data_IF_368223153510
#
_entry.id   IF_368223153510
#
_cell.length_a   1.000
_cell.length_b   1.000
_cell.length_c   1.000
_cell.angle_alpha   90.00
_cell.angle_beta   90.00
_cell.angle_gamma   90.00
#
_symmetry.space_group_name_H-M   'P 1'
#
loop_
_entity.id
_entity.type
_entity.pdbx_description
1 polymer ?
#
# COMPACT_ATOMS: atom_id res chain seq x y z
N UNK A 1 1.28 13.16 -12.67
CA UNK A 1 1.07 11.47 -13.17
C UNK A 1 0.61 11.08 -14.53
N UNK A 2 2.11 11.50 -15.42
CA UNK A 2 1.91 11.40 -16.80
C UNK A 2 1.28 9.79 -17.24
N UNK A 3 0.07 9.37 -17.63
CA UNK A 3 -0.26 7.92 -18.46
C UNK A 3 -0.24 7.98 -19.81
N UNK A 4 1.00 7.07 -20.44
CA UNK A 4 1.19 6.45 -21.41
C UNK A 4 -0.53 6.30 -22.12
N UNK A 5 -1.41 6.71 -22.73
CA UNK A 5 -2.45 5.69 -23.56
C UNK A 5 -1.88 4.53 -24.43
N UNK A 6 -2.22 3.74 -24.27
CA UNK A 6 -1.56 2.73 -25.86
C UNK A 6 -2.21 3.38 -26.67
N UNK A 7 -1.00 3.24 -28.04
CA UNK A 7 -2.06 3.56 -29.30
C UNK A 7 -3.06 3.12 -29.55
N UNK A 8 -4.06 4.09 -29.87
CA UNK A 8 -5.56 3.86 -30.29
C UNK A 8 -6.44 4.16 -29.63
N UNK A 9 -6.00 4.43 -28.12
CA UNK A 9 -6.81 4.73 -26.91
C UNK A 9 -6.78 6.36 -26.48
N UNK A 10 -8.29 7.01 -27.12
CA UNK A 10 -8.73 8.30 -26.84
C UNK A 10 -9.24 8.57 -25.66
N UNK A 11 -9.94 7.52 -25.41
CA UNK A 11 -11.32 7.39 -23.68
C UNK A 11 -10.40 6.50 -22.42
N UNK A 12 -10.32 7.13 -21.92
CA UNK A 12 -10.27 6.59 -19.90
C UNK A 12 -10.95 6.59 -19.19
N UNK A 13 -11.20 5.92 -18.56
CA UNK A 13 -12.41 6.19 -17.24
C UNK A 13 -10.98 6.51 -16.03
N UNK A 14 -11.89 7.44 -15.15
CA UNK A 14 -11.12 8.26 -14.42
C UNK A 14 -11.26 7.63 -12.70
N UNK A 15 -12.78 7.09 -12.65
CA UNK A 15 -13.16 6.87 -11.06
C UNK A 15 -11.80 5.67 -10.34
N UNK A 16 -11.51 4.97 -10.83
CA UNK A 16 -10.63 3.78 -10.34
C UNK A 16 -8.82 4.73 -10.15
N UNK A 17 -9.03 6.01 -10.68
CA UNK A 17 -7.58 6.78 -11.39
C UNK A 17 -7.19 7.24 -9.97
N UNK A 18 -8.35 8.28 -9.58
CA UNK A 18 -7.89 8.87 -8.51
C UNK A 18 -7.18 8.48 -7.40
N UNK A 19 -7.57 7.48 -6.84
CA UNK A 19 -6.69 6.53 -5.58
C UNK A 19 -5.36 6.55 -6.08
N UNK A 20 -4.86 6.23 -7.19
CA UNK A 20 -3.92 5.55 -8.27
C UNK A 20 -2.99 7.09 -8.12
N UNK A 21 -3.54 8.43 -8.23
CA UNK A 21 -2.66 9.58 -8.50
C UNK A 21 -2.50 9.90 -6.94
N UNK A 22 -3.62 9.76 -5.71
CA UNK A 22 -2.90 9.64 -4.44
C UNK A 22 -2.02 8.64 -4.01
N UNK A 23 -1.87 7.64 -4.75
CA UNK A 23 -0.64 6.71 -4.36
C UNK A 23 0.44 7.06 -4.40
N UNK A 24 0.80 7.07 -5.90
CA UNK A 24 1.61 7.78 -6.54
C UNK A 24 2.48 9.04 -6.45
N UNK A 25 1.29 10.16 -6.11
CA UNK A 25 1.43 11.95 -6.02
C UNK A 25 1.53 11.67 -4.43
N UNK A 26 0.61 12.58 -4.43
CA UNK A 26 0.63 13.85 -2.79
C UNK A 26 -1.21 13.31 -2.27
N UNK A 27 -0.83 12.59 -1.20
CA UNK A 27 0.25 12.67 -0.38
C UNK A 27 0.95 11.49 -0.38
N UNK A 28 0.59 9.86 -1.35
CA UNK A 28 1.56 8.80 -1.71
C UNK A 28 3.13 9.27 -1.71
N UNK A 29 3.80 8.34 -2.77
CA UNK A 29 5.13 8.41 -2.69
C UNK A 29 5.88 9.36 -3.24
N UNK A 30 4.90 10.59 -4.10
CA UNK A 30 6.22 12.01 -4.37
C UNK A 30 6.21 12.70 -3.12
N UNK A 31 5.62 12.60 -1.70
CA UNK A 31 5.68 13.38 -0.79
C UNK A 31 6.59 12.87 0.11
N UNK A 32 6.56 11.16 -0.25
CA UNK A 32 7.41 10.22 0.88
C UNK A 32 9.10 10.48 0.40
N UNK A 33 9.14 10.54 -0.70
CA UNK A 33 10.57 10.20 -1.51
C UNK A 33 10.91 12.24 -1.59
N UNK A 34 9.80 12.89 -1.89
CA UNK A 34 10.58 14.08 -1.83
C UNK A 34 10.95 14.37 -0.68
N UNK A 35 10.43 14.74 0.82
CA UNK A 35 10.46 14.57 1.92
C UNK A 35 12.24 14.16 2.41
N UNK A 36 12.41 12.44 1.86
CA UNK A 36 13.11 11.74 2.56
C UNK A 36 14.68 12.69 1.70
N UNK A 37 14.36 13.09 0.39
CA UNK A 37 15.79 13.53 -0.21
C UNK A 37 16.00 14.35 0.02
N UNK A 38 14.93 15.55 0.45
CA UNK A 38 15.11 17.15 1.05
C UNK A 38 16.12 16.89 2.37
N UNK A 39 16.41 15.85 3.40
CA UNK A 39 16.72 16.08 4.00
C UNK A 39 18.32 15.85 4.19
N UNK A 40 19.20 16.61 3.64
CA UNK A 40 20.38 16.44 3.33
C UNK A 40 21.29 16.72 4.92
N UNK A 41 20.78 17.44 5.50
CA UNK A 41 21.33 17.57 6.75
C UNK A 41 21.32 16.21 7.83
N UNK A 42 20.06 16.04 7.59
CA UNK A 42 19.89 14.72 8.86
C UNK A 42 19.85 13.49 8.28
N UNK A 43 19.55 12.99 7.26
CA UNK A 43 19.74 11.89 6.70
C UNK A 43 21.41 11.56 5.88
N UNK A 44 22.09 10.70 5.89
CA UNK A 44 22.76 10.29 5.26
C UNK A 44 22.81 9.56 3.76
N UNK A 45 23.85 9.56 2.81
CA UNK A 45 23.14 9.54 1.29
C UNK A 45 22.45 8.44 1.12
N UNK A 46 23.23 7.19 1.95
CA UNK A 46 22.42 5.72 2.31
C UNK A 46 20.93 5.91 2.99
N UNK A 47 20.77 6.38 3.61
CA UNK A 47 18.92 6.51 4.02
C UNK A 47 18.52 7.66 2.89
N UNK A 48 19.21 8.02 2.59
CA UNK A 48 18.01 9.20 1.43
C UNK A 48 18.02 8.28 -0.22
N UNK A 49 18.63 7.74 -0.49
CA UNK A 49 18.83 7.13 -1.60
C UNK A 49 18.78 5.44 -2.16
N UNK A 50 19.59 4.90 -1.11
CA UNK A 50 20.33 3.51 -0.85
C UNK A 50 19.05 2.44 -0.31
N UNK A 51 18.58 3.18 0.70
CA UNK A 51 17.75 2.14 1.85
C UNK A 51 16.43 2.54 1.19
N UNK A 52 15.52 1.32 0.93
CA UNK A 52 14.24 1.17 0.56
C UNK A 52 13.88 -0.45 0.85
N UNK A 53 12.50 0.20 1.44
CA UNK A 53 11.88 -0.81 2.25
C UNK A 53 10.67 -1.20 1.52
N UNK A 54 9.91 -1.83 0.83
CA UNK A 54 8.51 -2.01 0.34
C UNK A 54 7.52 -2.31 0.96
N UNK A 55 7.22 -2.86 2.39
CA UNK A 55 6.73 -2.32 3.34
C UNK A 55 6.68 -0.89 3.83
N UNK A 56 7.52 -0.15 3.84
CA UNK A 56 7.20 1.24 4.58
C UNK A 56 6.66 1.98 2.92
N UNK A 57 7.69 1.82 2.41
CA UNK A 57 6.95 2.49 1.02
C UNK A 57 5.36 2.31 0.35
N UNK A 58 5.64 1.55 0.29
CA UNK A 58 3.57 0.86 -0.47
C UNK A 58 2.89 0.72 0.77
N UNK A 59 3.25 0.61 2.52
CA UNK A 59 2.39 0.76 3.39
C UNK A 59 2.25 2.39 3.70
N UNK A 60 2.89 3.24 3.30
CA UNK A 60 2.78 4.79 3.54
C UNK A 60 1.40 5.23 1.95
N UNK A 61 2.20 4.92 0.68
CA UNK A 61 1.15 5.35 -0.22
C UNK A 61 -0.38 4.93 -0.29
N UNK A 62 -0.40 3.37 0.32
CA UNK A 62 -1.73 2.70 1.01
C UNK A 62 -2.59 3.41 1.91
N UNK A 63 -1.67 3.99 2.97
CA UNK A 63 -2.25 4.28 3.91
C UNK A 63 -2.67 6.00 3.38
N UNK A 64 -1.77 6.82 2.52
CA UNK A 64 -2.11 7.98 2.09
C UNK A 64 -3.57 7.76 1.04
N UNK A 65 -3.74 7.00 0.57
CA UNK A 65 -5.44 6.67 0.26
C UNK A 65 -6.00 6.90 0.58
N UNK A 66 -5.66 5.98 1.80
CA UNK A 66 -6.76 6.03 3.08
C UNK A 66 -7.29 7.14 3.53
N UNK A 67 -6.02 8.02 4.14
CA UNK A 67 -6.16 9.55 4.66
C UNK A 67 -7.03 10.27 4.20
N UNK A 68 -6.57 10.41 2.45
CA UNK A 68 -7.50 11.09 1.66
C UNK A 68 -8.75 10.61 1.50
N UNK A 69 -9.42 9.44 1.50
CA UNK A 69 -10.77 9.42 1.87
C UNK A 69 -11.08 9.82 3.53
N UNK A 70 -10.76 9.30 4.70
CA UNK A 70 -11.04 9.93 5.51
C UNK A 70 -10.93 11.40 6.08
N UNK A 71 -10.23 12.68 5.12
CA UNK A 71 -10.45 13.78 4.88
C UNK A 71 -11.59 14.20 3.50
N UNK A 72 -12.13 13.57 2.89
CA UNK A 72 -13.28 13.94 2.35
C UNK A 72 -12.73 13.71 0.75
N UNK A 73 -11.14 13.32 0.40
CA UNK A 73 -10.85 14.14 -1.10
C UNK A 73 -11.48 12.78 -1.90
N UNK A 74 -12.56 11.95 -1.72
CA UNK A 74 -13.20 10.54 -1.86
C UNK A 74 -14.43 10.45 -1.96
N UNK A 75 -15.05 11.87 -2.42
CA UNK A 75 -16.68 11.90 -1.83
C UNK A 75 -17.91 11.05 -2.73
N UNK A 76 -17.03 11.60 -4.24
CA UNK A 76 -18.36 10.47 -4.87
C UNK A 76 -18.05 8.98 -4.41
N UNK A 77 -19.22 8.45 -4.68
CA UNK A 77 -19.21 7.05 -4.53
C UNK A 77 -18.15 6.27 -5.45
N UNK A 78 -18.19 6.56 -6.74
CA UNK A 78 -17.39 5.68 -7.81
C UNK A 78 -15.87 5.89 -7.08
N UNK A 79 -15.62 7.21 -7.16
CA UNK A 79 -14.12 7.27 -6.62
C UNK A 79 -13.53 6.16 -5.32
N UNK A 80 -14.92 6.74 -4.46
CA UNK A 80 -14.33 5.94 -3.15
C UNK A 80 -14.06 3.68 -3.59
N UNK A 81 -15.40 3.93 -4.53
CA UNK A 81 -15.20 2.43 -4.59
C UNK A 81 -14.07 1.70 -5.43
N UNK A 82 -13.25 3.02 -6.66
CA UNK A 82 -12.35 2.62 -7.25
C UNK A 82 -10.81 2.52 -5.90
N UNK A 83 -10.69 3.42 -5.11
CA UNK A 83 -10.05 3.25 -3.74
C UNK A 83 -10.02 1.46 -3.41
N UNK A 84 -11.35 1.40 -2.97
CA UNK A 84 -12.13 -0.39 -2.24
C UNK A 84 -11.56 -1.62 -2.99
N UNK A 85 -11.75 -1.17 -4.65
CA UNK A 85 -11.23 -2.28 -4.99
C UNK A 85 -9.79 -2.22 -5.57
N UNK A 86 -9.42 -1.07 -5.00
CA UNK A 86 -7.48 -1.44 -5.15
C UNK A 86 -7.30 -1.91 -3.75
N UNK A 87 -7.66 -1.81 -2.74
CA UNK A 87 -7.67 -2.38 -1.50
C UNK A 87 -7.76 -3.66 -1.38
N UNK A 88 -9.07 -4.36 -2.05
CA UNK A 88 -9.07 -5.26 -2.04
C UNK A 88 -8.01 -6.05 -2.97
N UNK A 89 -7.70 -5.85 -4.08
CA UNK A 89 -7.00 -6.55 -4.90
C UNK A 89 -5.29 -6.55 -3.89
N UNK A 90 -5.23 -5.93 -2.68
CA UNK A 90 -3.80 -5.88 -2.17
C UNK A 90 -3.87 -6.29 -1.23
N UNK A 91 -5.80 -6.64 -0.16
CA UNK A 91 -5.83 -7.14 0.66
C UNK A 91 -5.10 -9.21 0.39
N UNK A 92 -6.01 -9.32 -1.11
CA UNK A 92 -5.99 -10.31 -1.64
C UNK A 92 -4.57 -11.42 -1.77
N UNK A 93 -3.55 -10.09 -2.28
CA UNK A 93 -2.62 -10.53 -2.24
C UNK A 93 -1.59 -11.03 -1.07
N UNK A 94 -2.02 -10.61 -0.14
CA UNK A 94 -1.90 -11.07 1.38
C UNK A 94 -2.25 -12.72 1.87
N UNK A 95 -3.35 -12.91 1.29
CA UNK A 95 -4.21 -14.15 1.51
C UNK A 95 -3.49 -15.47 0.37
N UNK A 96 -3.22 -14.73 -0.74
CA UNK A 96 -2.30 -15.34 -1.72
C UNK A 96 -1.24 -15.73 -1.45
N UNK A 97 -0.26 -15.01 -0.81
CA UNK A 97 1.20 -14.95 -1.09
C UNK A 97 1.48 -15.92 -0.17
N UNK A 98 1.25 -15.67 1.47
CA UNK A 98 1.28 -16.15 2.02
C UNK A 98 0.92 -17.30 2.20
N UNK A 99 -0.61 -17.90 1.74
CA UNK A 99 -1.36 -18.91 1.22
C UNK A 99 -0.81 -19.84 0.60
N UNK A 100 -0.08 -19.08 -0.33
CA UNK A 100 0.70 -20.11 -1.60
C UNK A 100 1.85 -20.97 -0.69
N UNK A 101 2.65 -19.87 -0.53
CA UNK A 101 4.36 -19.75 0.45
C UNK A 101 4.56 -21.05 1.18
N UNK A 102 3.31 -20.68 2.01
CA UNK A 102 3.21 -21.14 3.51
C UNK A 102 2.61 -22.82 3.56
N UNK A 103 2.11 -22.88 2.48
CA UNK A 103 1.15 -23.82 2.77
C UNK A 103 -0.08 -23.90 3.46
N UNK A 104 -0.16 -22.69 3.90
CA UNK A 104 -1.85 -22.67 4.77
C UNK A 104 -2.73 -23.05 3.13
N UNK A 105 -4.50 -23.13 4.05
CA UNK A 105 -5.31 -23.50 3.16
C UNK A 105 -6.06 -22.90 2.65
N UNK A 106 -6.49 -23.31 1.36
CA UNK A 106 -7.38 -21.66 0.63
C UNK A 106 -8.78 -22.01 1.53
N UNK A 107 -9.14 -20.73 1.33
CA UNK A 107 -10.62 -20.08 1.53
C UNK A 107 -11.44 -21.18 1.48
N UNK A 108 -12.81 -21.31 2.54
CA UNK A 108 -13.64 -22.18 1.96
C UNK A 108 -14.42 -21.71 0.93
N UNK A 109 -14.32 -20.75 0.52
CA UNK A 109 -14.83 -20.15 -0.78
C UNK A 109 -14.39 -20.87 -1.98
N UNK A 110 -13.34 -21.06 -1.87
CA UNK A 110 -12.29 -21.48 -2.87
C UNK A 110 -11.81 -23.26 -3.09
N UNK A 111 -13.03 -23.80 -1.86
CA UNK A 111 -13.29 -24.85 -1.88
C UNK A 111 -12.37 -25.52 -0.56
N UNK A 112 -11.64 -24.89 0.05
CA UNK A 112 -11.12 -25.12 1.31
C UNK A 112 -9.54 -26.00 0.52
N UNK A 113 -8.64 -26.76 1.70
CA UNK A 113 -7.49 -27.56 1.02
C UNK A 113 -6.44 -26.42 0.32
N UNK A 114 -5.15 -27.63 0.04
CA UNK A 114 -3.71 -26.65 -0.79
C UNK A 114 -4.22 -25.83 -1.76
N UNK A 115 -3.62 -24.73 -2.13
CA UNK A 115 -3.57 -23.81 -3.42
C UNK A 115 -3.49 -24.29 -4.26
N UNK A 116 -4.21 -24.07 -5.37
CA UNK A 116 -3.75 -24.56 -6.86
C UNK A 116 -3.60 -22.98 -7.80
N UNK A 117 -3.05 -23.14 -8.93
CA UNK A 117 -3.10 -22.15 -10.09
C UNK A 117 -4.49 -21.73 -9.89
N UNK A 118 -5.57 -22.41 -10.46
CA UNK A 118 -6.99 -22.48 -10.56
C UNK A 118 -7.72 -21.30 -9.82
N UNK A 119 -7.54 -22.28 -8.25
CA UNK A 119 -7.86 -21.61 -7.03
C UNK A 119 -7.60 -20.04 -6.72
N UNK A 120 -5.70 -19.72 -6.99
CA UNK A 120 -5.48 -18.34 -7.07
C UNK A 120 -6.21 -17.97 -8.19
N UNK A 121 -6.28 -18.07 -9.45
CA UNK A 121 -6.89 -17.14 -9.98
C UNK A 121 -8.52 -16.65 -10.04
N UNK A 122 -9.45 -17.97 -9.26
CA UNK A 122 -10.49 -17.47 -8.90
C UNK A 122 -10.73 -16.64 -7.70
N UNK A 123 -9.96 -16.67 -7.04
CA UNK A 123 -9.96 -15.94 -5.91
C UNK A 123 -9.40 -14.65 -6.11
N UNK A 124 -8.38 -14.57 -7.12
CA UNK A 124 -7.97 -12.96 -7.01
C UNK A 124 -9.11 -12.22 -7.65
N UNK A 125 -9.84 -13.00 -9.08
CA UNK A 125 -10.83 -12.60 -9.88
C UNK A 125 -12.06 -12.30 -8.87
N UNK A 126 -12.48 -13.26 -7.93
CA UNK A 126 -13.17 -12.48 -6.62
C UNK A 126 -13.42 -11.24 -6.19
N UNK A 127 -11.84 -11.07 -5.84
CA UNK A 127 -11.48 -10.00 -5.09
C UNK A 127 -11.00 -8.59 -5.85
N UNK A 128 -10.94 -8.50 -7.38
CA UNK A 128 -10.59 -7.60 -7.94
C UNK A 128 -11.40 -7.37 -9.21
N UNK A 129 -11.91 -5.97 -9.42
CA UNK A 129 -12.64 -6.06 -10.96
C UNK A 129 -11.17 -5.71 -12.11
N UNK A 130 -10.27 -6.72 -12.60
CA UNK A 130 -9.48 -6.72 -13.52
C UNK A 130 -9.94 -7.89 -14.65
N UNK A 131 -8.89 -7.37 -15.81
CA UNK A 131 -9.30 -8.34 -16.65
C UNK A 131 -8.17 -9.39 -16.49
N UNK A 132 -8.69 -10.90 -17.06
CA UNK A 132 -7.79 -12.42 -17.19
C UNK A 132 -6.32 -11.73 -17.35
N UNK A 133 -6.02 -11.24 -18.42
CA UNK A 133 -4.43 -10.93 -18.71
C UNK A 133 -3.66 -10.36 -17.51
N UNK A 134 -4.54 -9.34 -16.87
CA UNK A 134 -3.67 -8.86 -15.98
C UNK A 134 -3.94 -9.25 -14.27
N UNK A 135 -4.69 -10.40 -14.48
CA UNK A 135 -4.66 -11.20 -12.87
C UNK A 135 -3.87 -12.57 -12.88
N UNK A 136 -3.39 -13.00 -14.62
CA UNK A 136 -2.55 -14.21 -14.67
C UNK A 136 -1.15 -13.93 -14.71
N UNK A 137 -0.77 -12.49 -14.63
CA UNK A 137 0.86 -11.38 -14.95
C UNK A 137 1.03 -11.55 -13.28
N UNK A 138 -0.05 -11.14 -12.50
CA UNK A 138 -0.25 -10.93 -11.19
C UNK A 138 0.16 -11.83 -10.33
N UNK A 139 -0.56 -13.08 -10.39
CA UNK A 139 -0.42 -14.76 -9.95
C UNK A 139 0.90 -15.06 -10.50
N UNK A 140 1.31 -15.11 -11.38
CA UNK A 140 3.03 -15.43 -11.61
C UNK A 140 3.48 -14.73 -11.03
N UNK A 141 3.47 -13.07 -11.01
CA UNK A 141 4.39 -12.76 -9.94
C UNK A 141 4.63 -12.95 -8.67
N UNK A 142 3.23 -13.00 -7.88
CA UNK A 142 3.42 -13.64 -6.48
C UNK A 142 4.05 -14.96 -6.04
N UNK A 143 3.75 -15.66 -7.62
CA UNK A 143 4.30 -17.11 -7.38
C UNK A 143 6.09 -16.94 -7.51
N UNK A 144 6.58 -16.03 -8.10
CA UNK A 144 8.11 -16.13 -8.83
C UNK A 144 8.37 -14.72 -8.01
N UNK A 145 8.01 -14.03 -6.93
CA UNK A 145 8.84 -13.17 -5.68
C UNK A 145 7.88 -12.99 -4.55
N UNK A 146 8.25 -14.02 -3.98
CA UNK A 146 7.18 -14.36 -2.95
C UNK A 146 7.60 -12.88 -1.63
N UNK A 147 6.40 -12.80 -0.82
CA UNK A 147 6.67 -11.94 0.17
C UNK A 147 6.52 -10.24 -0.11
N UNK A 148 6.82 -10.36 -1.64
CA UNK A 148 6.50 -8.54 -1.99
C UNK A 148 4.93 -8.37 -1.91
N UNK A 149 4.26 -9.13 -2.46
CA UNK A 149 2.96 -8.81 -2.49
C UNK A 149 1.91 -8.31 -1.59
N UNK A 150 2.52 -8.92 -0.37
CA UNK A 150 1.61 -8.48 0.99
C UNK A 150 2.11 -7.20 1.57
N UNK A 151 3.32 -7.06 1.43
CA UNK A 151 3.81 -5.40 2.21
C UNK A 151 3.61 -4.39 2.16
N UNK A 152 2.52 -4.64 0.86
CA UNK A 152 1.67 -3.22 0.40
C UNK A 152 0.85 -3.03 1.85
N UNK A 153 -0.56 -4.15 1.91
CA UNK A 153 -1.27 -3.95 2.98
C UNK A 153 -0.67 -4.29 4.14
N UNK A 154 0.05 -5.45 4.59
CA UNK A 154 0.67 -5.29 5.52
C UNK A 154 1.46 -3.82 6.26
N UNK A 155 2.26 -3.33 5.50
CA UNK A 155 2.63 -2.23 5.59
C UNK A 155 1.55 -1.42 5.77
N UNK A 156 0.32 -0.87 5.17
CA UNK A 156 -0.53 -0.14 5.18
C UNK A 156 -0.92 -0.43 6.93
N UNK A 157 -1.41 -1.21 7.12
CA UNK A 157 -1.90 -2.17 8.37
C UNK A 157 -0.90 -1.44 9.75
N UNK A 158 0.48 -1.70 8.89
CA UNK A 158 1.19 -1.28 10.19
C UNK A 158 1.35 0.41 10.73
N UNK A 159 1.32 0.64 9.60
CA UNK A 159 1.68 2.68 9.80
C UNK A 159 -0.07 2.99 10.20
N UNK A 160 -1.00 2.02 10.24
CA UNK A 160 -2.73 2.39 10.53
C UNK A 160 -2.43 2.33 12.09
N UNK A 161 -1.64 0.73 12.38
CA UNK A 161 -1.43 1.04 13.98
C UNK A 161 -0.71 1.73 14.68
N UNK A 162 0.86 2.26 14.42
CA UNK A 162 1.74 2.69 14.34
C UNK A 162 0.75 4.62 15.02
N UNK A 163 0.41 4.94 14.16
CA UNK A 163 -1.19 6.40 13.96
C UNK A 163 -1.84 5.99 15.45
N UNK A 164 -2.56 4.87 15.55
CA UNK A 164 -3.35 4.71 16.10
C UNK A 164 -2.94 4.69 18.11
N UNK A 165 -1.88 3.90 17.88
CA UNK A 165 -0.75 4.01 18.97
C UNK A 165 -0.25 4.87 19.55
N UNK A 166 0.27 6.01 18.44
CA UNK A 166 0.82 7.38 18.31
C UNK A 166 -0.78 8.07 19.36
N UNK A 167 -1.53 7.93 18.68
CA UNK A 167 -2.84 8.71 18.84
C UNK A 167 -3.36 8.34 20.89
N UNK A 168 -3.55 7.13 21.09
CA UNK A 168 -3.20 6.47 22.29
C UNK A 168 -2.92 7.07 23.52
N UNK A 169 -1.29 7.24 23.25
CA UNK A 169 0.28 7.94 23.92
C UNK A 169 -0.65 9.57 24.49
N UNK A 170 -1.14 10.27 23.15
CA UNK A 170 -0.42 11.56 23.30
C UNK A 170 -2.50 12.40 23.63
N UNK A 171 -3.30 11.24 23.55
CA UNK A 171 -4.18 11.45 24.26
C UNK A 171 -4.94 13.09 22.99
N UNK A 172 -5.60 13.85 23.87
CA UNK A 172 -5.62 15.37 23.64
C UNK A 172 -4.53 16.34 22.65
N UNK A 173 -3.37 15.75 23.08
CA UNK A 173 -2.31 16.55 22.35
C UNK A 173 -1.81 15.81 21.43
N UNK A 174 -2.31 14.83 20.76
CA UNK A 174 -2.33 14.40 19.27
C UNK A 174 -2.28 15.26 18.35
N UNK A 175 -1.33 15.35 17.15
CA UNK A 175 -1.31 16.64 16.26
C UNK A 175 -1.07 15.60 15.14
N UNK A 176 -1.90 15.14 13.99
CA UNK A 176 -1.64 14.48 12.98
C UNK A 176 -0.50 14.78 11.63
N UNK A 177 -0.71 15.50 11.72
CA UNK A 177 0.89 16.59 10.71
C UNK A 177 1.84 16.32 12.09
N UNK A 178 2.46 16.71 12.91
CA UNK A 178 3.23 16.18 13.78
C UNK A 178 3.30 14.52 13.26
N UNK A 179 3.00 13.82 13.91
CA UNK A 179 2.65 12.49 13.19
C UNK A 179 3.35 12.38 11.86
N UNK A 180 3.24 12.44 10.87
CA UNK A 180 3.24 12.53 9.53
C UNK A 180 4.78 13.13 9.33
N UNK A 181 5.00 14.24 10.18
CA UNK A 181 6.31 15.19 9.93
C UNK A 181 7.75 13.96 10.58
N UNK A 182 6.97 13.88 11.88
CA UNK A 182 8.00 12.95 12.53
C UNK A 182 8.30 11.32 12.01
N UNK A 183 7.49 10.66 10.86
CA UNK A 183 7.55 9.52 10.50
C UNK A 183 8.19 9.51 9.00
N UNK A 184 7.84 10.59 8.74
CA UNK A 184 8.58 10.73 7.17
C UNK A 184 10.25 11.14 7.66
N UNK A 185 10.51 12.00 8.57
CA UNK A 185 11.64 12.64 8.58
C UNK A 185 12.94 11.25 8.98
N UNK A 186 12.19 9.95 9.31
CA UNK A 186 12.79 8.86 9.53
C UNK A 186 13.59 8.09 8.16
N UNK A 187 12.91 8.35 7.03
CA UNK A 187 12.96 7.93 5.51
C UNK A 187 13.03 7.03 5.47
N UNK A 188 13.02 5.92 4.56
CA UNK A 188 12.87 4.50 4.24
C UNK A 188 13.41 3.66 5.25
N UNK A 189 13.39 2.98 6.03
CA UNK A 189 13.32 2.14 7.22
C UNK A 189 12.35 0.49 6.95
N UNK A 190 12.83 -0.49 7.65
CA UNK A 190 12.17 -1.39 8.66
C UNK A 190 10.83 -0.78 9.17
N UNK A 191 9.81 -1.66 9.34
CA UNK A 191 8.52 -1.13 9.93
C UNK A 191 8.87 -1.11 11.37
N UNK A 192 9.09 -2.01 11.83
CA UNK A 192 9.99 -2.19 13.23
C UNK A 192 10.77 -0.52 13.78
N UNK A 193 11.76 -0.32 13.32
CA UNK A 193 12.92 0.64 13.17
C UNK A 193 11.69 1.72 13.32
N UNK A 194 11.03 1.98 11.95
CA UNK A 194 10.38 3.20 11.97
C UNK A 194 9.43 2.87 13.39
N UNK A 195 8.28 2.70 14.04
CA UNK A 195 7.79 2.09 14.78
C UNK A 195 8.59 2.47 16.05
N UNK A 196 9.45 1.86 16.46
CA UNK A 196 10.38 2.35 17.51
C UNK A 196 10.68 4.03 17.37
N UNK A 197 11.53 4.60 16.21
CA UNK A 197 11.77 5.85 16.21
C UNK A 197 10.55 6.97 15.79
N UNK A 198 9.56 6.18 16.13
CA UNK A 198 8.71 7.24 15.86
C UNK A 198 7.69 7.53 17.50
N UNK A 199 7.99 6.33 18.15
CA UNK A 199 7.19 6.55 19.09
C UNK A 199 8.54 7.05 20.44
N UNK A 200 9.72 6.90 19.92
CA UNK A 200 10.60 7.60 21.40
C UNK A 200 10.59 8.64 20.90
N UNK A 201 10.24 9.68 19.75
CA UNK A 201 10.49 11.04 19.60
C UNK A 201 9.32 11.85 19.65
N UNK A 202 8.44 11.14 19.68
CA UNK A 202 6.93 11.80 20.01
C UNK A 202 6.15 12.86 20.81
#
# INVERSE_FOLDING_TARGET
MWWDLPDGVDEFSTWRQLTTVYHEGVPGHHLQAAHALSRVDELNRWRRIGSWVSGHGEGWALYGEQLMAEIGFLGDPAEKLGMLDGQSMRAARVVLDIGIHCNFEAPAEMGGGSWTYAKAHRFLAAHCSRDSKTLQFEIERYLGWPGQAPAYYVGKRLWMELRKESALMHGSKFELRKFHKTALDVGSVGLDVMRQAVLETL
#
